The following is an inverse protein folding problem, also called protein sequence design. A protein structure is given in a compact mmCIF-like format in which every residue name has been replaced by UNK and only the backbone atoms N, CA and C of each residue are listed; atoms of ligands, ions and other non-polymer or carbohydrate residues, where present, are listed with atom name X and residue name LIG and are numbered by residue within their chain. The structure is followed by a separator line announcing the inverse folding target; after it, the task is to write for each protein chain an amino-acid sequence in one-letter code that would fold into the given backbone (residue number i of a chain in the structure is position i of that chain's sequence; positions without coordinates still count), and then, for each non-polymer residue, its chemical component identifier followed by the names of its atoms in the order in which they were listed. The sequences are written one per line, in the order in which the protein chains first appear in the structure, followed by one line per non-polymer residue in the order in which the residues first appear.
data_IF_211418840158
#
_entry.id   IF_211418840158
#
_cell.length_a   1.000
_cell.length_b   1.000
_cell.length_c   1.000
_cell.angle_alpha   90.00
_cell.angle_beta   90.00
_cell.angle_gamma   90.00
#
_symmetry.space_group_name_H-M   'P 1'
#
loop_
_entity.id
_entity.type
_entity.pdbx_description
1 polymer ?
#
# COMPACT_ATOMS: atom_id res chain seq x y z
N UNK A 1 30.20 3.82 -3.63
CA UNK A 1 28.86 3.08 -3.73
C UNK A 1 28.94 2.69 -2.07
N UNK A 2 29.92 2.05 -1.05
CA UNK A 2 29.89 2.02 0.20
C UNK A 2 29.01 3.08 1.08
N UNK A 3 29.06 4.42 1.08
CA UNK A 3 28.34 5.40 1.76
C UNK A 3 26.92 5.32 1.15
N UNK A 4 26.51 5.34 -0.26
CA UNK A 4 25.25 5.16 -0.16
C UNK A 4 24.30 3.77 -0.27
N UNK A 5 24.99 2.63 0.30
CA UNK A 5 24.72 1.18 0.54
C UNK A 5 24.59 1.26 1.97
N UNK A 6 25.43 1.83 2.96
CA UNK A 6 24.81 1.90 4.64
C UNK A 6 24.08 3.14 4.88
N UNK A 7 23.45 4.22 3.54
CA UNK A 7 22.63 5.45 4.08
C UNK A 7 21.24 4.50 3.68
N UNK A 8 20.96 4.06 2.67
CA UNK A 8 20.05 3.27 2.54
C UNK A 8 19.35 1.93 3.18
N UNK A 9 20.19 1.33 3.12
CA UNK A 9 19.68 -0.12 3.84
C UNK A 9 19.99 -0.20 5.30
N UNK A 10 20.77 0.57 5.86
CA UNK A 10 21.09 0.69 7.78
C UNK A 10 20.37 1.64 8.30
N UNK A 11 20.58 2.90 7.78
CA UNK A 11 20.23 4.14 8.44
C UNK A 11 18.72 4.87 7.88
N UNK A 12 18.57 4.59 6.70
CA UNK A 12 17.45 4.79 6.03
C UNK A 12 15.53 4.10 6.69
N UNK A 13 16.21 2.57 7.08
CA UNK A 13 14.60 1.91 7.57
C UNK A 13 14.47 2.24 8.86
N UNK A 14 15.67 2.60 9.73
CA UNK A 14 15.44 3.20 11.26
C UNK A 14 14.52 4.75 11.89
N UNK A 15 15.18 5.47 10.67
CA UNK A 15 14.50 6.95 10.04
C UNK A 15 12.68 6.50 9.43
N UNK A 16 12.87 5.87 8.82
CA UNK A 16 11.26 5.54 8.42
C UNK A 16 10.69 5.53 8.74
N UNK A 17 10.94 3.99 9.91
CA UNK A 17 10.29 3.68 10.72
C UNK A 17 10.06 4.23 12.16
N UNK A 18 11.07 5.50 12.56
CA UNK A 18 10.50 6.37 13.66
C UNK A 18 9.46 7.26 12.94
N UNK A 19 9.50 7.45 11.69
CA UNK A 19 8.49 9.09 11.44
C UNK A 19 7.45 8.79 10.99
N UNK A 20 7.60 6.83 10.73
CA UNK A 20 5.96 6.45 10.67
C UNK A 20 5.23 6.08 11.96
N UNK A 21 6.19 5.37 13.05
CA UNK A 21 5.27 5.78 14.33
C UNK A 21 5.24 7.05 14.79
N UNK A 22 5.79 7.54 14.80
CA UNK A 22 5.91 9.30 15.61
C UNK A 22 4.81 9.75 14.94
N UNK A 23 4.54 10.11 13.35
CA UNK A 23 3.64 10.97 12.68
C UNK A 23 2.43 10.06 13.01
N UNK A 24 1.89 8.91 13.04
CA UNK A 24 0.64 8.04 12.91
C UNK A 24 0.53 8.25 14.42
N UNK A 25 1.06 8.22 15.61
CA UNK A 25 0.94 8.79 16.92
C UNK A 25 0.35 10.24 17.26
N UNK A 26 1.11 11.21 16.54
CA UNK A 26 0.73 12.85 16.59
C UNK A 26 -0.19 12.91 15.74
N UNK A 27 -0.59 12.04 14.81
CA UNK A 27 -2.26 12.75 13.99
C UNK A 27 -3.25 11.73 14.52
N UNK A 28 -3.13 10.68 15.45
CA UNK A 28 -4.20 10.17 16.43
C UNK A 28 -4.51 11.06 17.01
N UNK A 29 -3.41 11.67 17.98
CA UNK A 29 -3.60 13.10 19.33
C UNK A 29 -4.25 14.16 18.94
N UNK A 30 -3.92 14.21 17.84
CA UNK A 30 -4.20 15.77 17.69
C UNK A 30 -5.22 16.01 16.45
N UNK A 31 -5.24 14.93 15.43
CA UNK A 31 -5.63 15.06 14.20
C UNK A 31 -7.15 13.90 14.07
N UNK A 32 -8.02 13.76 14.96
CA UNK A 32 -8.78 13.51 14.71
C UNK A 32 -10.09 13.71 13.70
N UNK A 33 -10.12 14.45 13.58
CA UNK A 33 -11.16 15.03 12.70
C UNK A 33 -10.81 14.32 11.00
N UNK A 34 -9.49 14.74 10.86
CA UNK A 34 -8.85 14.33 9.29
C UNK A 34 -8.30 12.54 9.71
N UNK A 35 -8.51 11.95 10.07
CA UNK A 35 -8.30 10.34 10.33
C UNK A 35 -9.67 9.59 9.94
N UNK A 36 -10.39 9.93 8.60
CA UNK A 36 -11.13 9.31 7.55
C UNK A 36 -10.84 8.91 6.72
N UNK A 37 -11.32 7.77 6.39
CA UNK A 37 -11.15 7.42 4.87
C UNK A 37 -12.14 8.38 3.78
N UNK A 38 -11.43 9.06 3.23
CA UNK A 38 -11.50 10.28 2.35
C UNK A 38 -12.56 9.03 1.13
N UNK A 39 -13.51 8.85 1.25
CA UNK A 39 -14.32 8.37 0.69
C UNK A 39 -14.60 8.97 -0.63
N UNK A 40 -14.33 8.86 -2.04
CA UNK A 40 -15.11 9.54 -3.47
C UNK A 40 -16.29 8.55 -3.90
N UNK A 41 -17.05 7.80 -2.80
CA UNK A 41 -18.04 6.76 -3.40
C UNK A 41 -19.57 7.56 -3.84
N UNK A 42 -19.55 8.46 -2.86
CA UNK A 42 -20.72 9.00 -3.22
C UNK A 42 -20.90 10.02 -4.47
N UNK A 43 -19.61 10.58 -5.17
CA UNK A 43 -19.52 11.28 -5.70
C UNK A 43 -19.61 11.32 -7.29
N UNK A 44 -19.15 9.56 -7.35
CA UNK A 44 -19.16 9.00 -8.46
C UNK A 44 -19.18 7.37 -8.32
N UNK A 45 -20.26 6.57 -8.60
CA UNK A 45 -20.62 5.53 -8.13
C UNK A 45 -19.79 4.41 -9.23
N UNK A 46 -19.72 4.73 -10.04
CA UNK A 46 -19.56 3.82 -11.62
C UNK A 46 -18.30 3.12 -12.10
N UNK A 47 -18.39 1.94 -11.65
CA UNK A 47 -17.02 0.90 -11.63
C UNK A 47 -16.35 0.79 -10.04
N UNK A 48 -17.00 1.44 -9.14
CA UNK A 48 -15.73 1.57 -8.12
C UNK A 48 -15.94 0.23 -7.08
N UNK A 49 -16.85 -0.33 -7.08
CA UNK A 49 -17.01 -1.51 -6.20
C UNK A 49 -16.33 -2.53 -7.33
N UNK A 50 -15.82 -2.61 -8.70
CA UNK A 50 -15.08 -3.63 -8.99
C UNK A 50 -13.59 -2.90 -8.86
N UNK A 51 -13.05 -1.77 -8.93
CA UNK A 51 -11.73 -1.19 -8.95
C UNK A 51 -11.65 -0.94 -7.66
N UNK A 52 -12.12 -1.08 -6.80
CA UNK A 52 -11.95 -0.88 -5.11
C UNK A 52 -11.46 -2.44 -4.59
N UNK A 53 -12.93 -3.06 -5.16
CA UNK A 53 -12.22 -4.80 -4.59
C UNK A 53 -11.48 -5.30 -5.01
N UNK A 54 -10.93 -5.16 -6.07
CA UNK A 54 -9.85 -5.70 -7.37
C UNK A 54 -8.53 -4.89 -6.69
N UNK A 55 -8.29 -3.66 -6.05
CA UNK A 55 -7.18 -3.04 -5.26
C UNK A 55 -6.65 -4.02 -3.95
N UNK A 56 -7.91 -3.80 -3.04
CA UNK A 56 -8.05 -4.33 -2.00
C UNK A 56 -8.07 -5.84 -1.72
N UNK A 57 -8.47 -6.64 -2.46
CA UNK A 57 -8.10 -7.55 -2.28
C UNK A 57 -6.33 -8.24 -2.93
N UNK A 58 -5.98 -7.43 -3.72
CA UNK A 58 -4.99 -7.31 -4.45
C UNK A 58 -3.85 -6.63 -3.13
N UNK A 59 -3.93 -5.68 -2.78
CA UNK A 59 -2.66 -5.12 -1.56
C UNK A 59 -2.82 -5.77 -0.14
N UNK A 60 -3.93 -6.95 0.34
CA UNK A 60 -3.86 -7.68 1.33
C UNK A 60 -3.49 -8.91 1.36
N UNK A 61 -3.53 -9.32 -0.05
CA UNK A 61 -2.86 -10.35 -0.74
C UNK A 61 -1.22 -10.56 -0.54
N UNK A 62 -1.03 -9.14 -1.30
CA UNK A 62 0.68 -8.99 -1.11
C UNK A 62 0.74 -8.77 0.10
N UNK A 63 0.41 -7.73 0.94
CA UNK A 63 0.83 -7.66 2.36
C UNK A 63 1.20 -8.85 3.45
N UNK A 64 -0.02 -9.35 2.72
CA UNK A 64 -0.06 -10.97 3.99
C UNK A 64 0.81 -11.88 3.64
N UNK A 65 1.61 -11.79 1.93
CA UNK A 65 2.86 -12.52 1.42
C UNK A 65 3.84 -12.01 1.63
N UNK A 66 3.94 -10.81 2.04
CA UNK A 66 5.06 -10.01 2.29
C UNK A 66 5.61 -10.16 3.73
N UNK A 67 4.58 -10.43 4.65
CA UNK A 67 4.35 -10.03 6.25
C UNK A 67 4.57 -11.80 6.36
N UNK A 68 4.33 -12.75 5.77
CA UNK A 68 4.56 -14.00 5.90
C UNK A 68 6.47 -14.46 5.57
N UNK A 69 6.15 -13.84 4.45
CA UNK A 69 7.45 -14.76 3.43
C UNK A 69 8.79 -13.50 4.30
N UNK A 70 8.71 -12.39 4.95
CA UNK A 70 9.88 -12.12 5.54
C UNK A 70 9.93 -12.37 6.98
N UNK A 71 8.93 -12.23 7.87
CA UNK A 71 8.93 -12.49 9.36
C UNK A 71 9.02 -13.39 9.43
N UNK A 72 8.25 -14.58 8.78
CA UNK A 72 8.42 -16.30 9.11
C UNK A 72 9.72 -16.63 9.67
N UNK A 73 10.14 -17.45 10.97
CA UNK A 73 11.17 -17.52 11.07
C UNK A 73 11.38 -18.63 10.51
N UNK A 74 12.61 -19.38 10.31
CA UNK A 74 12.98 -20.71 9.41
C UNK A 74 13.20 -21.61 10.28
N UNK A 75 13.46 -21.65 11.60
CA UNK A 75 12.84 -22.69 12.71
C UNK A 75 11.23 -23.42 12.66
N UNK A 76 10.45 -22.16 12.31
CA UNK A 76 8.82 -23.10 12.11
C UNK A 76 8.65 -23.51 11.31
N UNK A 77 9.60 -24.03 10.11
CA UNK A 77 8.80 -24.30 8.59
C UNK A 77 10.10 -25.05 8.17
N UNK A 78 11.18 -25.75 8.24
CA UNK A 78 12.17 -26.43 8.01
C UNK A 78 11.91 -27.45 7.32
N UNK A 79 11.14 -28.49 8.32
CA UNK A 79 10.75 -29.42 7.83
C UNK A 79 9.31 -29.49 6.78
N UNK A 80 9.14 -28.51 6.75
CA UNK A 80 7.56 -28.56 5.19
C UNK A 80 7.50 -27.67 4.46
N UNK A 81 8.40 -26.76 4.38
CA UNK A 81 8.21 -25.17 3.37
C UNK A 81 10.34 -25.28 3.15
N UNK A 82 10.73 -25.77 2.43
CA UNK A 82 12.38 -25.32 1.75
C UNK A 82 11.94 -23.97 0.67
N UNK A 83 12.84 -22.92 1.02
CA UNK A 83 13.11 -21.74 0.38
C UNK A 83 12.50 -22.05 -1.07
N UNK A 84 12.97 -22.99 -2.17
CA UNK A 84 12.20 -22.53 -3.15
C UNK A 84 11.10 -23.03 -3.68
N UNK A 85 10.35 -23.22 -2.18
CA UNK A 85 9.07 -23.65 -2.74
C UNK A 85 8.12 -22.39 -2.26
N UNK A 86 8.37 -21.92 -1.09
CA UNK A 86 8.16 -20.29 -0.88
C UNK A 86 8.85 -19.23 -1.37
N UNK A 87 9.61 -19.22 -2.31
CA UNK A 87 9.98 -18.59 -3.58
C UNK A 87 8.84 -18.67 -4.71
N UNK A 88 8.42 -19.82 -5.10
CA UNK A 88 7.75 -20.29 -6.31
C UNK A 88 6.06 -20.42 -5.73
N UNK A 89 5.40 -19.91 -4.24
CA UNK A 89 4.82 -19.22 -3.96
C UNK A 89 4.38 -17.68 -3.61
N UNK A 90 5.40 -16.85 -3.79
CA UNK A 90 5.29 -15.78 -3.92
C UNK A 90 5.63 -15.00 -5.52
N UNK A 91 6.18 -15.66 -6.26
CA UNK A 91 6.10 -15.41 -7.51
C UNK A 91 4.80 -15.56 -7.98
N UNK A 92 4.30 -16.62 -7.81
CA UNK A 92 2.57 -16.76 -8.41
C UNK A 92 1.34 -16.56 -7.51
N UNK A 93 1.53 -16.15 -6.26
CA UNK A 93 0.44 -15.82 -5.16
C UNK A 93 1.14 -14.58 -5.14
N UNK A 94 2.18 -14.05 -5.01
CA UNK A 94 2.67 -12.29 -5.22
C UNK A 94 2.08 -11.76 -6.93
N UNK A 95 2.35 -12.96 -7.46
CA UNK A 95 1.95 -12.08 -9.36
C UNK A 95 1.11 -12.44 -9.12
N UNK A 96 0.08 -12.72 -9.08
CA UNK A 96 -1.09 -12.58 -9.20
C UNK A 96 -2.10 -11.45 -8.58
N UNK A 97 -1.28 -11.44 -6.64
CA UNK A 97 -2.65 -10.49 -6.17
C UNK A 97 -1.55 -9.13 -6.69
N UNK A 98 -0.25 -8.88 -7.35
CA UNK A 98 0.26 -7.82 -7.68
C UNK A 98 -0.52 -7.60 -9.02
N UNK A 99 -0.99 -7.96 -10.23
CA UNK A 99 -1.80 -7.99 -11.11
C UNK A 99 -3.07 -7.68 -10.83
N UNK A 100 -3.75 -8.27 -9.54
CA UNK A 100 -4.85 -7.67 -9.14
C UNK A 100 -5.08 -6.32 -8.73
N UNK A 101 -3.86 -6.27 -8.33
CA UNK A 101 -3.49 -4.65 -7.56
C UNK A 101 -3.61 -3.58 -8.70
N UNK A 102 -2.64 -3.76 -9.44
CA UNK A 102 -2.30 -2.98 -10.80
C UNK A 102 -3.35 -2.28 -11.64
N UNK A 103 -4.14 -3.26 -11.78
CA UNK A 103 -5.32 -2.76 -12.50
C UNK A 103 -6.41 -2.60 -11.87
N UNK A 104 -6.70 -2.95 -10.19
CA UNK A 104 -7.68 -1.53 -9.66
C UNK A 104 -6.67 -0.74 -9.19
N UNK A 105 -5.41 -0.11 -9.19
CA UNK A 105 -5.26 0.88 -8.98
C UNK A 105 -5.43 1.65 -10.07
N UNK A 106 -4.99 1.00 -11.44
CA UNK A 106 -4.81 2.12 -12.77
C UNK A 106 -6.15 2.34 -12.68
N UNK A 107 -7.18 1.33 -12.81
CA UNK A 107 -8.90 2.09 -12.79
C UNK A 107 -9.25 2.95 -12.09
N UNK A 108 -8.62 2.80 -10.94
CA UNK A 108 -8.23 4.47 -9.52
C UNK A 108 -8.34 5.54 -10.45
N UNK A 109 -7.02 5.56 -10.50
CA UNK A 109 -6.06 6.28 -10.93
C UNK A 109 -7.11 7.14 -12.83
N UNK A 110 -7.39 6.69 -13.47
CA UNK A 110 -7.93 6.78 -14.51
C UNK A 110 -9.33 7.35 -14.36
N UNK A 111 -9.78 7.37 -13.83
CA UNK A 111 -11.48 8.00 -12.68
C UNK A 111 -10.54 9.26 -12.29
N UNK A 112 -9.55 9.37 -11.23
CA UNK A 112 -9.09 10.53 -10.35
C UNK A 112 -8.59 11.27 -12.11
N UNK A 113 -8.42 11.20 -12.52
CA UNK A 113 -7.56 11.74 -13.90
C UNK A 113 -8.65 12.33 -14.95
N UNK A 114 -9.53 11.63 -15.35
CA UNK A 114 -10.53 11.95 -16.15
C UNK A 114 -12.08 11.90 -15.55
N UNK A 115 -12.12 12.06 -14.49
CA UNK A 115 -13.66 12.30 -14.21
C UNK A 115 -14.06 13.73 -13.15
N UNK A 116 -14.56 14.74 -14.41
CA UNK A 116 -14.36 15.91 -14.02
C UNK A 116 -15.37 16.20 -13.12
N UNK A 117 -16.29 15.56 -12.34
CA UNK A 117 -17.20 15.80 -11.13
C UNK A 117 -15.95 15.37 -9.86
N UNK A 118 -15.13 14.55 -9.88
CA UNK A 118 -13.66 14.20 -8.81
C UNK A 118 -12.59 14.76 -9.07
N UNK A 119 -12.54 16.29 -9.84
CA UNK A 119 -11.46 16.99 -9.73
C UNK A 119 -11.62 17.99 -8.40
N UNK A 120 -11.23 17.58 -7.45
CA UNK A 120 -10.26 18.33 -6.22
C UNK A 120 -9.21 19.30 -6.69
N UNK A 121 -9.32 20.19 -6.48
CA UNK A 121 -8.42 21.62 -6.72
C UNK A 121 -7.17 20.64 -6.66
N UNK A 122 -5.59 21.06 -7.49
CA UNK A 122 -4.41 20.31 -7.48
C UNK A 122 -4.14 20.38 -6.25
N UNK A 123 -4.06 19.28 -5.45
CA UNK A 123 -2.76 19.20 -4.56
C UNK A 123 -1.57 19.33 -4.33
N UNK A 124 -0.88 20.17 -3.93
CA UNK A 124 0.48 20.29 -3.47
C UNK A 124 1.11 19.08 -4.28
N UNK A 125 1.99 19.40 -4.97
CA UNK A 125 3.39 18.20 -5.52
C UNK A 125 3.70 17.00 -4.19
N UNK A 126 3.95 17.98 -3.44
CA UNK A 126 4.39 17.25 -2.61
C UNK A 126 3.55 16.04 -1.85
N UNK A 127 2.17 16.38 -1.54
CA UNK A 127 1.53 15.43 -1.10
C UNK A 127 0.94 13.95 -1.66
N UNK A 128 0.97 14.70 -3.87
CA UNK A 128 0.98 13.73 -4.39
C UNK A 128 1.45 11.73 -4.83
N UNK A 129 2.71 11.95 -4.06
CA UNK A 129 3.32 10.99 -3.38
C UNK A 129 2.94 10.65 -2.27
N UNK A 130 3.16 11.09 -1.52
CA UNK A 130 2.89 10.70 0.22
C UNK A 130 1.04 10.45 -0.12
N UNK A 131 0.18 10.95 -0.44
CA UNK A 131 -0.98 10.70 -0.94
C UNK A 131 -1.20 9.87 -1.31
N UNK A 132 -0.24 9.21 -2.49
CA UNK A 132 -0.76 8.17 -3.72
C UNK A 132 -0.01 6.82 -2.54
N UNK A 133 0.64 7.12 -1.59
CA UNK A 133 1.03 6.11 -0.38
C UNK A 133 0.45 5.66 0.71
N UNK A 134 -0.22 6.54 1.31
CA UNK A 134 -1.29 7.10 2.53
C UNK A 134 -2.39 6.75 1.65
N UNK A 135 -3.05 7.24 0.76
CA UNK A 135 -4.38 6.88 0.28
C UNK A 135 -4.50 5.51 -0.40
N UNK A 136 -3.61 4.86 -0.37
CA UNK A 136 -3.33 3.07 -0.77
C UNK A 136 -4.24 2.76 0.78
N UNK A 137 -3.55 3.13 1.75
CA UNK A 137 -4.18 2.69 3.12
C UNK A 137 -5.30 3.17 3.78
N UNK A 138 -5.76 4.55 3.19
CA UNK A 138 -7.16 4.81 3.42
C UNK A 138 -8.32 4.70 1.94
N UNK A 139 -9.02 3.87 1.47
CA UNK A 139 -9.29 3.50 0.37
C UNK A 139 -10.38 2.92 0.80
N UNK A 140 -10.75 2.22 2.58
CA UNK A 140 -11.87 1.56 2.88
C UNK A 140 -12.81 2.50 3.26
N UNK A 141 -13.86 2.75 2.64
CA UNK A 141 -15.01 3.47 2.89
C UNK A 141 -15.29 4.86 1.87
#
# INVERSE_FOLDING_TARGET
MHFLNMFFFDIYPYIAGSVFLIGSWLRYDYGQYTWRAASSQMLDRKGMNLASNLFHIGILGIFAGHFLGMLTPHWMYEAWLPLEVKQKMAMFAGGASGVMCLVGGVLLLKRRLFSLACVQPPPVPIFWCCRFWLSSAHWVC
#
